data_IF_211619855775
#
_entry.id   IF_211619855775
#
_cell.length_a   1.000
_cell.length_b   1.000
_cell.length_c   1.000
_cell.angle_alpha   90.00
_cell.angle_beta   90.00
_cell.angle_gamma   90.00
#
_symmetry.space_group_name_H-M   'P 1'
#
loop_
_entity.id
_entity.type
_entity.pdbx_description
1 polymer ?
#
# COMPACT_ATOMS: atom_id res chain seq x y z
N UNK A 1 -39.29 -70.47 -36.85
CA UNK A 1 -39.25 -69.77 -38.20
C UNK A 1 -40.11 -68.86 -38.00
N UNK A 2 -40.19 -67.71 -38.09
CA UNK A 2 -39.33 -66.80 -39.00
C UNK A 2 -39.35 -65.28 -38.22
N UNK A 3 -37.87 -64.91 -38.28
CA UNK A 3 -37.44 -63.32 -38.74
C UNK A 3 -38.38 -61.70 -37.84
N UNK A 4 -37.96 -61.24 -37.16
CA UNK A 4 -37.86 -59.61 -36.79
C UNK A 4 -36.87 -58.79 -37.90
N UNK A 5 -37.24 -57.58 -37.72
CA UNK A 5 -36.92 -56.64 -38.56
C UNK A 5 -35.47 -55.94 -37.41
N UNK A 6 -34.52 -55.15 -37.79
CA UNK A 6 -33.65 -54.53 -37.36
C UNK A 6 -33.87 -53.22 -36.87
N UNK A 7 -33.97 -52.37 -36.23
CA UNK A 7 -34.71 -50.67 -36.01
C UNK A 7 -33.31 -50.14 -35.45
N UNK A 8 -31.94 -50.79 -34.95
CA UNK A 8 -30.57 -50.27 -34.06
C UNK A 8 -29.54 -49.53 -34.82
N UNK A 9 -29.42 -49.86 -36.37
CA UNK A 9 -28.40 -48.94 -37.27
C UNK A 9 -28.37 -48.01 -37.94
N UNK A 10 -30.02 -47.40 -38.11
CA UNK A 10 -30.32 -46.59 -38.69
C UNK A 10 -30.28 -44.82 -37.90
N UNK A 11 -30.66 -45.28 -36.41
CA UNK A 11 -30.33 -44.26 -35.60
C UNK A 11 -28.51 -43.71 -34.96
N UNK A 12 -27.74 -44.83 -35.46
CA UNK A 12 -26.35 -44.15 -35.25
C UNK A 12 -25.65 -44.09 -36.19
N UNK A 13 -26.49 -44.26 -37.84
CA UNK A 13 -26.14 -43.70 -38.93
C UNK A 13 -26.89 -42.12 -38.98
N UNK A 14 -27.68 -41.61 -38.56
CA UNK A 14 -28.17 -40.30 -38.61
C UNK A 14 -27.38 -39.25 -37.38
N UNK A 15 -26.69 -40.15 -36.30
CA UNK A 15 -25.95 -39.25 -35.43
C UNK A 15 -24.60 -39.12 -35.93
N UNK A 16 -24.17 -40.22 -36.91
CA UNK A 16 -22.77 -39.89 -37.46
C UNK A 16 -22.35 -38.53 -38.55
N UNK A 17 -23.79 -38.51 -39.40
CA UNK A 17 -23.53 -37.66 -40.23
C UNK A 17 -23.81 -35.83 -39.82
N UNK A 18 -24.54 -35.99 -38.62
CA UNK A 18 -24.65 -34.72 -38.03
C UNK A 18 -23.49 -34.25 -37.28
N UNK A 19 -22.55 -35.28 -36.79
CA UNK A 19 -21.28 -35.02 -35.96
C UNK A 19 -20.38 -34.58 -37.11
N UNK A 20 -20.81 -35.21 -38.47
CA UNK A 20 -19.15 -34.54 -39.27
C UNK A 20 -19.65 -33.02 -39.78
N UNK A 21 -21.14 -32.98 -39.90
CA UNK A 21 -21.50 -31.23 -40.57
C UNK A 21 -21.22 -30.24 -39.85
N UNK A 22 -21.35 -31.11 -38.05
CA UNK A 22 -20.44 -29.93 -36.76
C UNK A 22 -19.22 -29.76 -37.03
N UNK A 23 -18.32 -30.64 -37.42
CA UNK A 23 -16.87 -31.17 -37.20
C UNK A 23 -16.22 -29.93 -38.30
N UNK A 24 -16.80 -29.74 -39.42
CA UNK A 24 -16.73 -29.36 -40.61
C UNK A 24 -16.72 -28.14 -40.76
N UNK A 25 -17.96 -27.30 -40.11
CA UNK A 25 -18.13 -25.65 -39.84
C UNK A 25 -17.31 -25.39 -38.44
N UNK A 26 -17.10 -26.37 -37.73
CA UNK A 26 -15.86 -25.78 -36.57
C UNK A 26 -14.58 -25.36 -36.71
N UNK A 27 -14.24 -26.49 -37.80
CA UNK A 27 -12.70 -26.38 -38.55
C UNK A 27 -12.84 -25.27 -39.35
N UNK A 28 -14.23 -24.84 -40.18
CA UNK A 28 -14.40 -23.38 -40.60
C UNK A 28 -14.43 -21.91 -40.02
N UNK A 29 -14.74 -22.30 -38.88
CA UNK A 29 -14.59 -20.91 -38.08
C UNK A 29 -13.44 -20.74 -37.32
N UNK A 30 -13.00 -21.43 -37.04
CA UNK A 30 -11.56 -21.99 -36.11
C UNK A 30 -10.76 -21.35 -37.45
N UNK A 31 -10.59 -21.30 -38.77
CA UNK A 31 -10.02 -20.79 -40.03
C UNK A 31 -10.02 -19.36 -39.94
N UNK A 32 -11.23 -18.86 -40.13
CA UNK A 32 -11.74 -17.35 -40.48
C UNK A 32 -11.61 -16.61 -39.25
N UNK A 33 -11.36 -17.20 -37.80
CA UNK A 33 -10.97 -16.27 -36.62
C UNK A 33 -9.57 -16.20 -36.55
N UNK A 34 -8.64 -16.99 -36.80
CA UNK A 34 -7.12 -17.34 -36.99
C UNK A 34 -6.18 -16.43 -38.05
N UNK A 35 -7.37 -15.95 -38.73
CA UNK A 35 -6.86 -14.70 -39.93
C UNK A 35 -6.52 -13.44 -39.56
N UNK A 36 -7.97 -13.17 -38.78
CA UNK A 36 -8.01 -11.74 -38.39
C UNK A 36 -6.57 -11.28 -37.10
N UNK A 37 -6.52 -12.12 -36.25
CA UNK A 37 -5.92 -11.71 -35.26
C UNK A 37 -4.07 -12.19 -35.19
N UNK A 38 -3.38 -10.34 -35.84
CA UNK A 38 -2.14 -10.50 -35.24
C UNK A 38 -2.52 -8.90 -34.14
N UNK A 39 -1.93 -8.44 -33.29
CA UNK A 39 -0.48 -9.46 -33.08
C UNK A 39 -0.44 -10.06 -31.26
N UNK A 40 -0.88 -11.09 -31.52
CA UNK A 40 -0.73 -12.27 -30.07
C UNK A 40 0.46 -12.96 -31.08
N UNK A 41 1.85 -13.00 -30.28
CA UNK A 41 3.06 -13.32 -30.23
C UNK A 41 3.53 -14.66 -30.75
N UNK A 42 4.47 -14.81 -31.71
CA UNK A 42 5.15 -16.01 -32.40
C UNK A 42 4.79 -17.15 -31.51
N UNK A 43 5.19 -16.58 -30.02
CA UNK A 43 4.97 -18.05 -29.04
C UNK A 43 4.28 -18.92 -29.02
N UNK A 44 2.88 -18.59 -29.09
CA UNK A 44 1.94 -19.54 -28.79
C UNK A 44 1.65 -19.97 -30.27
N UNK A 45 1.76 -19.67 -31.11
CA UNK A 45 2.00 -19.94 -32.81
C UNK A 45 2.69 -21.17 -32.98
N UNK A 46 3.77 -20.74 -32.15
CA UNK A 46 5.41 -21.64 -32.54
C UNK A 46 4.99 -23.19 -31.18
N UNK A 47 4.13 -22.76 -30.16
CA UNK A 47 3.86 -23.37 -28.94
C UNK A 47 3.07 -24.62 -29.56
N UNK A 48 1.63 -24.21 -29.81
CA UNK A 48 1.09 -24.77 -30.54
C UNK A 48 1.66 -25.67 -31.80
N UNK A 49 2.64 -25.50 -32.56
CA UNK A 49 3.46 -26.25 -33.74
C UNK A 49 4.13 -27.08 -33.12
N UNK A 50 4.57 -26.80 -32.30
CA UNK A 50 5.86 -27.89 -31.31
C UNK A 50 4.74 -29.19 -31.09
N UNK A 51 3.43 -28.77 -29.81
CA UNK A 51 2.64 -29.64 -29.20
C UNK A 51 1.75 -30.50 -30.72
N UNK A 52 1.74 -29.71 -31.83
CA UNK A 52 1.09 -30.71 -32.99
C UNK A 52 1.69 -31.41 -33.29
N UNK A 53 3.13 -30.85 -33.31
CA UNK A 53 4.86 -31.98 -34.05
C UNK A 53 4.41 -32.85 -33.09
N UNK A 54 4.73 -33.32 -31.75
CA UNK A 54 4.90 -34.31 -30.77
C UNK A 54 3.85 -35.24 -30.59
N UNK A 55 2.52 -34.83 -31.38
CA UNK A 55 1.15 -35.77 -31.09
C UNK A 55 1.68 -36.17 -32.38
N UNK A 56 2.03 -35.75 -34.19
CA UNK A 56 2.39 -36.66 -35.07
C UNK A 56 3.28 -37.69 -35.05
N UNK A 57 4.08 -38.01 -33.88
CA UNK A 57 5.16 -38.96 -33.78
C UNK A 57 5.24 -40.14 -33.11
N UNK A 58 3.78 -40.59 -32.67
CA UNK A 58 3.76 -41.71 -31.77
C UNK A 58 2.38 -42.32 -32.14
N UNK A 59 1.95 -42.58 -33.08
CA UNK A 59 0.32 -42.85 -33.13
C UNK A 59 0.51 -43.88 -34.59
N UNK A 60 1.47 -44.51 -35.00
CA UNK A 60 1.64 -45.60 -35.79
C UNK A 60 1.47 -46.71 -35.05
N UNK A 61 1.56 -47.02 -33.79
CA UNK A 61 1.70 -48.29 -33.47
C UNK A 61 0.19 -48.65 -32.06
N UNK A 62 -0.66 -48.01 -32.47
CA UNK A 62 -2.04 -48.07 -31.29
C UNK A 62 -3.24 -47.95 -31.56
N UNK A 63 -3.68 -49.36 -31.17
CA UNK A 63 -4.76 -50.03 -31.30
C UNK A 63 -6.13 -49.06 -31.66
N UNK A 64 -7.26 -48.90 -32.81
CA UNK A 64 -8.03 -48.36 -33.00
C UNK A 64 -9.07 -47.56 -31.53
N UNK A 65 -9.21 -48.66 -30.52
CA UNK A 65 -9.55 -48.24 -29.79
C UNK A 65 -9.00 -47.07 -29.33
N UNK A 66 -7.85 -46.45 -28.83
CA UNK A 66 -7.24 -46.23 -28.05
C UNK A 66 -6.94 -44.70 -28.55
N UNK A 67 -6.98 -44.72 -30.18
CA UNK A 67 -6.98 -43.48 -30.60
C UNK A 67 -8.57 -42.53 -30.32
N UNK A 68 -9.05 -43.57 -30.61
CA UNK A 68 -10.70 -42.86 -30.19
C UNK A 68 -10.82 -42.33 -28.65
N UNK A 69 -10.22 -43.05 -27.94
CA UNK A 69 -9.88 -42.44 -26.54
C UNK A 69 -9.38 -41.42 -26.91
N UNK A 70 -7.79 -41.08 -27.19
CA UNK A 70 -7.41 -39.55 -27.00
C UNK A 70 -7.88 -38.44 -27.68
N UNK A 71 -8.47 -38.61 -28.89
CA UNK A 71 -9.32 -37.75 -29.73
C UNK A 71 -10.28 -37.27 -28.79
N UNK A 72 -11.26 -37.89 -27.50
CA UNK A 72 -12.19 -37.18 -26.95
C UNK A 72 -11.74 -36.83 -26.16
N UNK A 73 -10.61 -37.63 -25.18
CA UNK A 73 -9.84 -36.55 -24.31
C UNK A 73 -9.36 -35.01 -24.45
N UNK A 74 -8.94 -35.18 -25.77
CA UNK A 74 -8.44 -33.66 -26.08
C UNK A 74 -9.69 -32.98 -26.83
N UNK A 75 -10.65 -33.68 -27.00
CA UNK A 75 -11.96 -32.72 -27.62
C UNK A 75 -12.70 -31.80 -25.93
N UNK A 76 -12.27 -32.57 -25.06
CA UNK A 76 -13.04 -32.38 -23.71
C UNK A 76 -12.16 -31.24 -23.29
N UNK A 77 -11.30 -31.23 -23.24
CA UNK A 77 -10.08 -30.34 -22.95
C UNK A 77 -9.83 -29.17 -23.55
N UNK A 78 -10.23 -29.14 -25.37
CA UNK A 78 -10.97 -28.05 -26.12
C UNK A 78 -11.93 -26.87 -25.37
N UNK A 79 -12.83 -27.73 -25.12
CA UNK A 79 -14.32 -27.61 -24.66
C UNK A 79 -13.78 -26.75 -23.24
N UNK A 80 -13.50 -27.49 -22.27
CA UNK A 80 -12.87 -26.57 -21.01
C UNK A 80 -12.16 -25.48 -21.22
N UNK A 81 -11.14 -25.17 -22.18
CA UNK A 81 -10.49 -24.24 -22.65
C UNK A 81 -11.18 -23.02 -22.94
N UNK A 82 -12.09 -23.22 -24.18
CA UNK A 82 -13.08 -22.70 -24.69
C UNK A 82 -14.15 -21.98 -23.17
N UNK A 83 -14.40 -22.38 -22.62
CA UNK A 83 -15.74 -22.29 -21.69
C UNK A 83 -14.90 -21.47 -21.08
N UNK A 84 -13.82 -21.49 -20.32
CA UNK A 84 -12.81 -20.73 -19.55
C UNK A 84 -12.74 -19.89 -20.11
N UNK A 85 -12.49 -19.34 -21.26
CA UNK A 85 -12.00 -18.13 -22.24
C UNK A 85 -13.52 -17.62 -22.19
N UNK A 86 -14.46 -18.00 -22.55
CA UNK A 86 -15.96 -17.45 -22.69
C UNK A 86 -16.33 -16.99 -21.31
N UNK A 87 -15.90 -17.53 -20.64
CA UNK A 87 -16.52 -17.49 -18.69
C UNK A 87 -15.89 -15.69 -18.67
N UNK A 88 -14.35 -15.83 -18.97
CA UNK A 88 -13.36 -14.71 -18.60
C UNK A 88 -13.94 -13.14 -19.67
N UNK A 89 -14.47 -13.86 -20.64
CA UNK A 89 -14.95 -12.42 -21.83
C UNK A 89 -16.27 -12.03 -21.39
N UNK A 90 -17.16 -12.68 -20.57
CA UNK A 90 -18.56 -12.42 -20.40
C UNK A 90 -18.49 -11.29 -18.88
N UNK A 91 -17.44 -12.41 -17.93
CA UNK A 91 -17.75 -11.63 -16.57
C UNK A 91 -16.81 -10.22 -16.40
N UNK A 92 -16.17 -9.63 -17.65
CA UNK A 92 -15.33 -8.18 -18.03
C UNK A 92 -16.91 -7.44 -17.42
N UNK A 93 -18.20 -7.40 -18.23
CA UNK A 93 -18.98 -6.19 -18.74
C UNK A 93 -19.36 -6.13 -17.36
N UNK A 94 -19.60 -7.09 -16.46
CA UNK A 94 -19.78 -6.95 -14.91
C UNK A 94 -19.37 -6.32 -13.78
N UNK A 95 -17.74 -6.04 -14.12
CA UNK A 95 -16.85 -5.48 -13.52
C UNK A 95 -16.78 -3.88 -13.73
N UNK A 96 -16.79 -3.69 -15.00
CA UNK A 96 -17.10 -1.64 -15.27
C UNK A 96 -18.13 -1.62 -15.10
N UNK A 97 -19.50 -1.89 -15.48
CA UNK A 97 -21.16 -1.23 -15.02
C UNK A 97 -20.64 -0.99 -13.07
N UNK A 98 -19.77 -1.51 -12.77
CA UNK A 98 -20.11 -1.01 -10.85
C UNK A 98 -19.40 0.06 -11.07
N UNK A 99 -18.03 0.22 -11.81
CA UNK A 99 -16.78 1.16 -11.37
C UNK A 99 -17.55 2.19 -12.11
N UNK A 100 -18.54 2.59 -12.98
CA UNK A 100 -19.09 3.93 -13.35
C UNK A 100 -20.50 4.49 -12.32
N UNK A 101 -20.65 3.73 -11.32
CA UNK A 101 -21.69 4.06 -10.41
C UNK A 101 -21.43 4.22 -9.64
N UNK A 102 -19.88 4.25 -9.24
CA UNK A 102 -19.33 5.12 -7.95
C UNK A 102 -18.77 6.38 -7.90
N UNK A 103 -18.35 6.50 -9.08
CA UNK A 103 -17.89 8.08 -9.53
C UNK A 103 -19.24 9.44 -9.16
N UNK A 104 -18.50 10.25 -8.17
CA UNK A 104 -19.34 11.25 -8.18
C UNK A 104 -18.85 12.15 -9.38
N UNK A 105 -20.19 12.73 -9.95
CA UNK A 105 -20.07 13.54 -10.96
C UNK A 105 -20.38 15.14 -10.09
N UNK A 106 -19.10 15.96 -9.93
CA UNK A 106 -19.59 17.50 -9.68
C UNK A 106 -20.17 18.25 -10.97
N UNK A 107 -21.07 18.72 -11.48
CA UNK A 107 -21.39 19.48 -12.20
C UNK A 107 -20.99 21.07 -11.61
N UNK A 108 -19.81 21.78 -12.07
CA UNK A 108 -19.61 23.27 -11.77
C UNK A 108 -20.35 23.66 -13.14
N UNK A 109 -21.22 24.76 -12.77
CA UNK A 109 -22.02 25.77 -13.32
C UNK A 109 -20.97 27.06 -13.69
N UNK A 110 -20.59 27.04 -14.77
CA UNK A 110 -19.65 28.53 -14.19
C UNK A 110 -20.69 29.69 -14.64
N UNK A 111 -21.31 30.47 -13.95
CA UNK A 111 -21.46 31.70 -13.89
C UNK A 111 -20.32 32.78 -14.24
N UNK A 112 -20.73 33.57 -15.55
CA UNK A 112 -19.45 34.06 -16.39
C UNK A 112 -19.98 35.79 -15.86
N UNK A 113 -18.64 36.16 -15.15
CA UNK A 113 -19.14 37.44 -15.25
C UNK A 113 -17.99 38.51 -15.86
N UNK A 114 -17.83 38.67 -17.51
CA UNK A 114 -17.27 40.53 -17.39
C UNK A 114 -15.76 40.87 -17.15
N UNK A 115 -15.41 40.65 -18.42
CA UNK A 115 -13.57 41.64 -18.70
C UNK A 115 -13.56 42.88 -18.28
N UNK A 116 -12.50 43.44 -17.50
CA UNK A 116 -11.45 43.68 -17.96
C UNK A 116 -10.58 44.31 -17.74
N UNK A 117 -9.30 44.45 -17.85
CA UNK A 117 -7.94 44.55 -17.48
C UNK A 117 -7.91 46.19 -16.78
N UNK A 118 -6.85 46.36 -15.54
CA UNK A 118 -6.84 47.64 -15.15
C UNK A 118 -5.45 47.64 -15.45
N UNK A 119 -5.24 49.13 -16.54
CA UNK A 119 -3.83 49.60 -17.06
C UNK A 119 -3.12 50.04 -15.95
N UNK A 120 -1.76 50.10 -16.34
CA UNK A 120 -0.50 50.70 -15.91
C UNK A 120 -0.52 52.31 -16.05
N UNK A 121 -0.43 52.66 -14.19
CA UNK A 121 0.49 54.46 -14.61
C UNK A 121 1.42 54.16 -13.69
N UNK A 122 2.85 55.12 -14.26
CA UNK A 122 3.76 55.09 -13.30
C UNK A 122 3.29 56.28 -12.62
N UNK A 123 3.97 56.79 -11.79
CA UNK A 123 4.49 57.75 -11.15
C UNK A 123 5.12 57.82 -9.59
N UNK A 124 5.82 58.15 -9.27
CA UNK A 124 6.61 58.80 -8.03
C UNK A 124 7.59 57.99 -7.28
N UNK A 125 8.71 58.39 -7.43
CA UNK A 125 9.85 58.20 -6.83
C UNK A 125 9.65 59.69 -5.72
N UNK A 126 10.21 59.39 -4.92
CA UNK A 126 12.02 60.58 -3.95
C UNK A 126 13.06 59.61 -3.55
N UNK A 127 13.80 59.51 -4.03
CA UNK A 127 15.20 59.96 -3.77
C UNK A 127 15.27 60.15 -2.02
N UNK A 128 16.68 59.61 -2.39
CA UNK A 128 17.93 59.71 -0.86
C UNK A 128 18.00 60.63 -0.54
N UNK A 129 18.26 60.93 0.96
CA UNK A 129 19.87 62.05 1.12
C UNK A 129 20.30 61.36 2.20
N UNK A 130 21.49 61.61 2.03
CA UNK A 130 22.77 61.73 3.20
C UNK A 130 22.29 61.77 5.11
N UNK A 131 23.50 61.65 5.44
CA UNK A 131 23.93 61.84 6.90
C UNK A 131 23.09 62.11 8.22
N UNK A 132 23.75 61.31 9.25
CA UNK A 132 25.14 61.63 9.48
C UNK A 132 25.48 60.66 10.76
N UNK A 133 26.81 60.41 11.05
CA UNK A 133 27.40 59.56 12.23
C UNK A 133 26.77 59.88 13.63
N UNK A 134 27.22 58.85 14.20
CA UNK A 134 27.72 59.03 15.76
C UNK A 134 28.18 57.79 16.20
N UNK A 135 29.75 57.64 16.93
CA UNK A 135 29.97 56.46 17.05
C UNK A 135 30.30 56.75 18.53
N UNK A 136 29.77 55.36 19.02
CA UNK A 136 31.21 54.45 20.32
C UNK A 136 30.94 53.63 20.65
N UNK A 137 32.17 52.92 20.41
CA UNK A 137 33.73 52.96 20.52
C UNK A 137 33.78 51.91 21.59
N UNK A 138 34.30 50.95 21.44
CA UNK A 138 34.98 49.90 22.33
C UNK A 138 36.61 49.26 21.32
N UNK A 139 37.74 48.78 21.57
CA UNK A 139 38.79 48.77 21.26
C UNK A 139 38.77 46.98 21.33
N UNK A 140 39.44 46.23 19.82
CA UNK A 140 40.11 46.08 19.20
C UNK A 140 41.01 44.91 20.32
N UNK A 141 41.13 43.36 20.30
CA UNK A 141 42.17 42.74 19.91
C UNK A 141 42.86 41.71 18.77
N UNK A 142 43.69 42.27 18.43
CA UNK A 142 44.57 41.37 17.45
C UNK A 142 44.97 39.90 17.14
N UNK A 143 44.79 39.18 16.58
CA UNK A 143 45.96 38.15 15.62
C UNK A 143 45.40 37.54 13.83
N UNK A 144 46.12 38.40 13.20
CA UNK A 144 46.36 37.73 12.24
C UNK A 144 46.59 36.05 12.01
N UNK A 145 46.53 35.51 10.97
CA UNK A 145 46.55 35.77 9.51
C UNK A 145 46.31 34.76 8.70
N UNK A 146 45.93 35.23 7.47
CA UNK A 146 46.10 34.24 5.99
C UNK A 146 45.41 35.01 5.14
N UNK A 147 45.96 35.13 4.13
CA UNK A 147 45.41 35.41 2.69
C UNK A 147 45.11 35.02 1.51
N UNK A 148 43.91 35.19 1.30
CA UNK A 148 42.91 34.44 0.17
C UNK A 148 43.61 35.13 -1.01
N UNK A 149 44.73 34.84 -1.84
CA UNK A 149 44.49 35.22 -3.48
C UNK A 149 43.27 34.99 -4.50
N UNK A 150 42.94 35.82 -4.71
CA UNK A 150 42.42 35.38 -6.20
C UNK A 150 43.35 35.00 -6.75
N UNK A 151 43.29 34.50 -8.34
CA UNK A 151 42.95 34.99 -9.67
C UNK A 151 42.17 34.43 -10.39
N UNK A 152 41.76 35.42 -11.28
CA UNK A 152 40.94 35.36 -12.81
C UNK A 152 40.32 34.28 -13.28
N UNK A 153 39.25 34.86 -13.90
CA UNK A 153 38.32 34.25 -15.07
C UNK A 153 39.34 34.63 -16.44
N UNK A 154 39.65 33.19 -17.24
CA UNK A 154 39.69 33.09 -18.91
C UNK A 154 40.10 31.43 -19.20
N UNK A 155 39.26 31.10 -19.81
CA UNK A 155 39.00 30.28 -20.89
C UNK A 155 38.22 29.63 -21.12
N UNK A 156 37.14 29.49 -22.43
CA UNK A 156 36.34 28.46 -22.81
C UNK A 156 36.83 27.67 -23.62
N UNK A 157 36.27 26.55 -23.10
CA UNK A 157 35.71 25.19 -24.43
C UNK A 157 34.79 24.76 -24.38
N UNK A 158 33.54 25.19 -25.27
CA UNK A 158 32.52 24.61 -25.51
C UNK A 158 32.74 22.71 -26.34
N UNK A 159 32.38 22.29 -25.27
CA UNK A 159 32.30 20.58 -26.23
C UNK A 159 30.48 20.33 -25.81
N UNK A 160 29.61 20.40 -26.40
CA UNK A 160 28.52 20.16 -26.44
C UNK A 160 28.46 18.88 -26.56
N UNK A 161 27.78 18.07 -25.19
CA UNK A 161 27.00 17.16 -25.53
C UNK A 161 25.34 17.32 -25.52
N UNK A 162 24.83 15.95 -26.64
CA UNK A 162 23.31 16.53 -26.79
C UNK A 162 22.90 15.82 -25.81
N UNK A 163 21.06 16.78 -26.01
CA UNK A 163 19.84 16.45 -25.56
C UNK A 163 19.53 15.37 -25.46
N UNK A 164 19.87 14.90 -24.42
CA UNK A 164 19.27 13.26 -23.79
C UNK A 164 17.58 13.43 -24.14
N UNK A 165 17.38 12.70 -25.19
CA UNK A 165 16.07 12.24 -25.76
C UNK A 165 14.75 12.31 -25.11
N UNK A 166 13.93 12.98 -25.08
CA UNK A 166 13.03 13.00 -24.55
C UNK A 166 12.13 11.42 -24.21
N UNK A 167 12.09 11.24 -22.97
CA UNK A 167 11.27 9.73 -22.70
C UNK A 167 10.60 9.14 -23.41
N UNK A 168 10.20 8.19 -24.38
CA UNK A 168 9.26 7.99 -24.87
C UNK A 168 8.25 7.85 -23.93
N UNK A 169 7.52 8.32 -23.56
CA UNK A 169 6.17 7.74 -22.58
C UNK A 169 5.44 6.99 -23.12
N UNK A 170 5.91 5.66 -23.36
CA UNK A 170 5.33 4.33 -23.53
C UNK A 170 3.62 4.97 -23.66
N UNK A 171 2.95 4.74 -24.37
CA UNK A 171 1.14 4.53 -24.54
C UNK A 171 0.56 3.25 -23.96
N UNK A 172 1.54 2.78 -22.70
CA UNK A 172 0.56 1.35 -21.71
C UNK A 172 1.31 2.08 -20.49
N UNK A 173 -0.05 1.44 -19.99
CA UNK A 173 -0.52 1.79 -18.71
C UNK A 173 -0.64 2.79 -18.07
N UNK A 174 -1.73 3.54 -18.15
CA UNK A 174 -2.57 4.12 -16.92
C UNK A 174 -3.01 3.23 -15.77
N UNK A 175 -1.63 2.97 -14.82
CA UNK A 175 -1.55 2.26 -13.60
C UNK A 175 -2.50 3.07 -13.08
N UNK A 176 -3.71 2.55 -12.49
CA UNK A 176 -4.54 3.80 -11.79
C UNK A 176 -3.39 3.78 -9.84
N UNK A 177 -2.87 4.96 -9.72
CA UNK A 177 -2.59 4.85 -8.87
C UNK A 177 -3.31 5.43 -8.10
N UNK A 178 -3.53 4.14 -6.63
CA UNK A 178 -4.42 4.46 -5.98
C UNK A 178 -4.03 5.86 -4.73
N UNK A 179 -5.13 6.87 -4.91
CA UNK A 179 -4.99 8.04 -4.36
C UNK A 179 -5.67 7.48 -2.93
N UNK A 180 -5.48 7.87 -1.91
CA UNK A 180 -5.86 7.81 -0.22
C UNK A 180 -6.70 8.88 -0.53
N UNK A 181 -7.50 8.66 0.75
CA UNK A 181 -8.47 10.06 1.01
C UNK A 181 -7.40 11.51 1.03
N UNK A 182 -7.52 12.58 1.05
CA UNK A 182 -6.90 13.71 1.35
C UNK A 182 -6.63 14.18 2.78
N UNK A 183 -5.92 14.89 3.21
CA UNK A 183 -5.39 14.90 4.84
C UNK A 183 -5.09 16.53 4.44
N UNK A 184 -5.49 17.16 5.36
CA UNK A 184 -6.76 17.07 6.53
C UNK A 184 -7.78 16.85 6.10
N UNK A 185 -8.63 16.32 6.08
CA UNK A 185 -10.29 16.24 6.01
C UNK A 185 -10.81 17.14 7.32
N UNK A 186 -11.06 18.42 7.14
CA UNK A 186 -11.57 19.40 8.59
C UNK A 186 -12.82 19.08 9.05
N UNK A 187 -13.57 17.85 8.90
CA UNK A 187 -14.40 17.26 9.62
C UNK A 187 -13.50 16.73 10.52
N UNK A 188 -12.89 15.64 10.22
CA UNK A 188 -12.16 14.71 11.46
C UNK A 188 -11.18 15.15 12.10
N UNK A 189 -11.08 16.86 12.05
CA UNK A 189 -10.13 17.56 12.84
C UNK A 189 -11.12 18.77 13.81
N UNK A 190 -10.50 18.59 15.31
CA UNK A 190 -10.73 20.05 15.77
C UNK A 190 -9.58 20.98 15.79
N UNK A 191 -9.68 22.17 15.91
CA UNK A 191 -8.73 23.28 16.33
C UNK A 191 -8.50 23.48 17.40
N UNK A 192 -7.18 23.00 18.18
CA UNK A 192 -7.27 22.96 20.03
C UNK A 192 -5.82 24.28 19.80
N UNK A 193 -5.53 24.74 21.29
CA UNK A 193 -4.09 25.57 20.92
C UNK A 193 -2.89 24.87 20.98
N UNK A 194 -2.91 23.49 21.03
CA UNK A 194 -1.97 22.55 21.06
C UNK A 194 -1.50 22.27 19.71
N UNK A 195 -2.41 22.46 18.75
CA UNK A 195 -2.65 21.84 17.41
C UNK A 195 -3.89 21.19 17.08
N UNK A 196 -4.10 20.43 16.09
CA UNK A 196 -5.09 20.07 15.45
C UNK A 196 -5.03 18.53 16.24
N UNK A 197 -6.44 18.19 16.36
CA UNK A 197 -6.77 16.86 17.24
C UNK A 197 -7.55 15.81 16.15
N UNK A 198 -7.67 14.55 16.17
CA UNK A 198 -8.46 14.13 15.74
C UNK A 198 -9.79 13.90 16.25
N UNK A 199 -11.16 13.86 15.81
CA UNK A 199 -12.33 13.77 16.01
C UNK A 199 -12.74 12.92 15.58
N UNK A 200 -14.36 12.26 15.98
CA UNK A 200 -15.22 11.54 15.06
C UNK A 200 -15.82 12.74 14.66
N UNK A 201 -16.20 13.04 13.19
CA UNK A 201 -17.28 13.72 12.54
C UNK A 201 -18.71 13.63 12.90
N UNK A 202 -19.43 14.63 12.60
CA UNK A 202 -20.95 14.90 13.33
C UNK A 202 -21.78 13.84 12.28
N UNK A 203 -21.42 13.39 10.96
CA UNK A 203 -21.90 11.97 10.35
C UNK A 203 -21.34 10.50 10.67
N UNK A 204 -20.46 10.70 11.97
CA UNK A 204 -20.09 9.49 12.60
C UNK A 204 -18.83 9.16 11.82
N UNK A 205 -17.73 9.39 10.47
CA UNK A 205 -16.92 8.81 10.42
C UNK A 205 -15.81 9.09 11.04
N UNK A 206 -15.02 8.13 11.00
CA UNK A 206 -13.64 7.93 12.21
C UNK A 206 -12.14 8.08 11.50
N UNK A 207 -11.24 8.59 11.26
CA UNK A 207 -10.08 8.90 11.06
C UNK A 207 -9.38 7.20 10.48
N UNK A 208 -9.84 6.19 11.56
CA UNK A 208 -9.20 4.89 11.42
C UNK A 208 -10.09 4.48 9.91
N UNK A 209 -11.01 4.92 9.66
CA UNK A 209 -11.92 4.61 8.27
C UNK A 209 -11.17 5.37 6.90
N UNK A 210 -11.37 6.51 7.11
CA UNK A 210 -11.09 7.90 6.41
C UNK A 210 -10.07 7.76 5.67
N UNK A 211 -9.29 8.14 6.15
CA UNK A 211 -7.76 7.46 5.88
C UNK A 211 -7.04 6.18 5.54
N UNK A 212 -7.79 5.43 6.08
CA UNK A 212 -7.19 3.79 5.63
C UNK A 212 -7.29 3.76 4.22
N UNK A 213 -6.43 2.68 3.86
CA UNK A 213 -6.00 2.19 2.58
C UNK A 213 -6.75 1.19 2.11
N UNK A 214 -7.81 1.62 1.14
CA UNK A 214 -8.68 0.41 0.70
C UNK A 214 -7.87 -0.81 0.33
N UNK A 215 -8.94 -2.00 0.71
CA UNK A 215 -8.46 -3.44 0.80
C UNK A 215 -9.44 -3.72 0.50
N UNK A 216 -9.67 -4.87 -0.63
CA UNK A 216 -10.51 -5.70 -0.58
C UNK A 216 -11.60 -6.48 0.35
N UNK A 217 -12.72 -6.43 0.55
CA UNK A 217 -13.15 -7.41 1.45
C UNK A 217 -13.39 -8.56 0.86
N UNK A 218 -13.45 -8.94 -0.47
CA UNK A 218 -13.54 -9.87 -0.80
C UNK A 218 -12.14 -10.77 -0.85
N UNK A 219 -10.53 -10.09 -0.56
CA UNK A 219 -10.04 -10.58 -0.30
C UNK A 219 -9.59 -12.25 0.34
N UNK A 220 -9.86 -13.24 0.15
CA UNK A 220 -9.99 -14.57 1.02
C UNK A 220 -8.85 -15.07 1.26
N UNK A 221 -7.55 -14.92 0.77
CA UNK A 221 -6.05 -15.11 1.05
C UNK A 221 -5.87 -14.78 2.33
N UNK A 222 -5.31 -15.70 3.42
CA UNK A 222 -4.12 -15.06 4.61
C UNK A 222 -3.43 -13.84 4.30
N UNK A 223 -4.03 -12.71 5.05
CA UNK A 223 -3.31 -11.62 5.07
C UNK A 223 -2.03 -11.11 5.82
N UNK A 224 -1.45 -10.44 5.72
CA UNK A 224 0.43 -10.16 6.39
C UNK A 224 -0.15 -8.93 6.38
N UNK A 225 -0.07 -8.09 7.54
CA UNK A 225 0.44 -6.58 7.41
C UNK A 225 1.70 -6.24 8.16
N UNK A 226 2.70 -5.61 7.32
CA UNK A 226 4.27 -4.98 8.09
C UNK A 226 3.85 -3.69 8.06
N UNK A 227 4.54 -3.33 9.38
CA UNK A 227 4.53 -2.12 9.89
C UNK A 227 6.32 -2.06 10.00
N UNK A 228 6.44 -0.73 9.65
CA UNK A 228 7.86 -0.04 9.60
C UNK A 228 7.38 0.58 10.70
N UNK A 229 7.85 1.15 11.77
CA UNK A 229 8.02 1.61 13.25
C UNK A 229 9.92 2.80 12.91
N UNK A 230 9.35 3.69 14.29
CA UNK A 230 10.16 4.39 14.71
C UNK A 230 10.69 5.78 13.02
N UNK A 231 9.97 5.62 12.23
CA UNK A 231 10.16 6.50 11.15
C UNK A 231 10.20 8.13 11.45
N UNK A 232 10.76 8.76 10.78
CA UNK A 232 11.21 10.36 10.67
C UNK A 232 12.32 10.41 11.83
N UNK A 233 13.42 9.79 12.32
CA UNK A 233 14.61 9.90 13.16
C UNK A 233 15.06 10.22 11.79
N UNK A 234 15.27 9.05 11.12
CA UNK A 234 16.14 9.09 9.57
C UNK A 234 16.21 9.99 8.43
N UNK A 235 16.03 10.69 8.03
CA UNK A 235 15.62 10.72 6.71
C UNK A 235 15.57 9.87 5.77
N UNK A 236 17.27 9.65 5.64
CA UNK A 236 17.61 8.67 4.37
C UNK A 236 16.82 7.71 4.69
N UNK A 237 16.90 6.86 5.82
CA UNK A 237 15.69 5.84 6.16
C UNK A 237 14.77 5.36 5.63
N UNK A 238 14.02 7.07 6.61
CA UNK A 238 12.26 7.03 5.98
C UNK A 238 12.07 6.77 4.85
N UNK A 239 12.85 7.88 4.07
CA UNK A 239 12.99 7.81 2.60
C UNK A 239 13.01 6.62 1.61
N UNK A 240 13.43 5.97 2.44
CA UNK A 240 14.47 4.66 1.90
C UNK A 240 12.96 3.18 2.03
N UNK A 241 12.44 3.38 3.29
CA UNK A 241 11.14 2.85 3.38
C UNK A 241 10.04 3.03 2.06
N UNK A 242 9.45 4.39 2.34
CA UNK A 242 8.75 5.10 1.44
C UNK A 242 8.96 4.62 -0.34
N UNK A 243 9.80 4.51 -0.56
CA UNK A 243 10.57 4.55 -1.53
C UNK A 243 10.48 2.94 -2.41
N UNK A 244 10.81 2.46 -1.40
CA UNK A 244 11.13 1.04 -1.90
C UNK A 244 9.60 -0.17 -1.33
N UNK A 245 9.31 -0.22 -0.43
CA UNK A 245 8.13 -0.64 -0.15
C UNK A 245 6.75 -0.03 -0.83
N UNK A 246 6.14 -1.25 -1.03
CA UNK A 246 4.31 -1.31 -1.20
C UNK A 246 4.03 -0.33 -0.38
N UNK A 247 2.86 0.28 -1.36
CA UNK A 247 1.54 1.20 -0.21
C UNK A 247 0.44 0.11 0.56
N UNK A 248 0.84 -0.90 0.40
CA UNK A 248 0.04 -1.53 1.34
C UNK A 248 0.85 -2.16 2.75
N UNK A 249 2.21 -1.88 3.03
CA UNK A 249 3.20 -1.66 3.85
C UNK A 249 2.40 -0.59 4.74
N UNK A 250 2.44 -0.96 6.21
CA UNK A 250 1.77 0.81 7.47
C UNK A 250 3.32 1.37 8.32
N UNK A 251 2.66 2.44 8.23
CA UNK A 251 4.12 3.46 8.79
C UNK A 251 3.74 4.03 9.99
N UNK A 252 4.81 3.73 10.74
CA UNK A 252 4.51 4.68 12.12
C UNK A 252 5.39 5.33 12.39
N UNK A 253 5.14 6.45 13.00
CA UNK A 253 6.21 7.67 12.40
C UNK A 253 5.97 8.11 14.17
N UNK A 254 7.15 8.41 14.52
CA UNK A 254 8.16 9.33 15.66
C UNK A 254 7.24 10.45 15.46
N UNK A 255 6.26 10.81 17.17
CA UNK A 255 5.98 12.63 16.99
C UNK A 255 6.86 13.34 17.16
N UNK A 256 8.45 12.94 17.71
CA UNK A 256 9.60 13.98 17.50
C UNK A 256 9.97 14.67 16.03
N UNK A 257 9.69 13.62 15.16
CA UNK A 257 10.33 13.38 14.37
C UNK A 257 10.52 15.30 13.44
N UNK A 258 11.46 15.35 12.78
CA UNK A 258 11.38 16.57 12.11
C UNK A 258 11.11 16.55 10.29
N UNK A 259 10.17 17.33 10.37
CA UNK A 259 8.85 17.71 8.95
C UNK A 259 8.33 16.54 9.02
N UNK A 260 7.77 16.04 10.46
CA UNK A 260 6.58 14.85 10.19
C UNK A 260 5.76 15.38 9.15
N UNK A 261 4.84 16.63 8.86
CA UNK A 261 4.39 17.15 7.74
C UNK A 261 4.20 16.51 6.47
N UNK A 262 5.89 16.84 6.06
CA UNK A 262 6.17 16.30 4.81
C UNK A 262 6.42 14.93 4.82
N UNK A 263 6.81 14.38 5.80
CA UNK A 263 6.72 12.67 5.60
C UNK A 263 5.71 12.22 5.44
N UNK A 264 4.35 12.90 5.81
CA UNK A 264 3.13 11.96 5.76
C UNK A 264 2.41 12.07 4.69
N UNK A 265 2.92 13.56 4.09
CA UNK A 265 2.32 13.95 2.54
C UNK A 265 3.13 12.60 1.82
N UNK A 266 4.24 12.46 1.78
CA UNK A 266 4.71 12.03 1.12
C UNK A 266 4.70 10.24 1.14
N UNK A 267 4.62 9.48 2.36
CA UNK A 267 3.51 8.49 2.44
C UNK A 267 2.38 8.01 2.32
N UNK A 268 1.68 9.07 2.35
CA UNK A 268 0.21 8.92 1.32
C UNK A 268 0.27 9.14 0.25
N UNK A 269 0.73 9.97 -0.52
CA UNK A 269 0.76 10.06 -1.84
C UNK A 269 1.62 8.90 -2.31
N UNK A 270 2.61 8.08 -1.77
CA UNK A 270 3.12 6.57 -1.92
C UNK A 270 2.16 5.88 -1.59
N UNK A 271 0.91 5.97 -1.56
CA UNK A 271 -0.54 5.35 -0.81
C UNK A 271 -0.34 4.12 0.29
N UNK A 272 0.69 4.69 1.09
CA UNK A 272 0.78 4.28 3.17
C UNK A 272 -0.36 4.80 3.77
N UNK A 273 -0.70 3.60 4.69
CA UNK A 273 -1.28 3.84 5.81
C UNK A 273 -0.27 4.42 6.89
N UNK A 274 -0.19 5.31 7.97
CA UNK A 274 -0.06 6.09 8.71
C UNK A 274 -0.46 5.88 10.23
N UNK A 275 0.79 5.81 11.08
CA UNK A 275 -0.02 5.67 12.55
C UNK A 275 1.02 6.43 13.07
N UNK A 276 0.88 7.49 14.40
CA UNK A 276 2.10 7.78 15.19
C UNK A 276 2.28 6.70 16.49
N UNK A 277 3.47 6.87 16.47
CA UNK A 277 4.53 6.56 17.82
C UNK A 277 3.52 7.00 19.08
N UNK A 278 3.07 6.05 20.19
CA UNK A 278 2.67 7.09 21.33
C UNK A 278 3.74 6.42 22.48
N UNK A 279 4.45 7.19 22.87
CA UNK A 279 6.01 7.06 23.51
C UNK A 279 4.90 6.70 25.15
N UNK A 280 5.58 5.59 25.92
CA UNK A 280 4.98 5.45 26.67
C UNK A 280 5.66 4.91 28.00
N UNK A 281 5.89 4.29 28.99
CA UNK A 281 7.04 3.79 30.28
C UNK A 281 7.44 2.59 29.82
N UNK A 282 8.61 2.53 29.73
CA UNK A 282 9.36 1.40 29.84
C UNK A 282 10.03 0.67 31.25
N UNK A 283 9.91 -0.41 31.33
CA UNK A 283 10.59 -1.02 31.93
C UNK A 283 11.94 -0.74 32.97
N UNK A 284 12.49 0.01 32.72
CA UNK A 284 13.50 0.60 32.94
C UNK A 284 13.46 1.76 33.04
N UNK A 285 12.45 3.10 33.38
CA UNK A 285 12.03 4.30 32.85
C UNK A 285 12.90 4.56 34.16
N UNK A 286 13.49 5.86 34.40
CA UNK A 286 14.27 6.83 33.05
C UNK A 286 15.09 6.70 32.77
N UNK A 287 15.81 5.30 33.01
CA UNK A 287 17.42 4.83 32.40
C UNK A 287 17.15 4.89 30.21
N UNK A 288 15.99 4.13 30.25
CA UNK A 288 15.41 4.37 28.88
C UNK A 288 14.20 5.74 28.66
N UNK A 289 14.35 6.79 28.12
CA UNK A 289 13.21 8.05 28.54
C UNK A 289 13.23 8.00 26.77
N UNK A 290 11.86 7.57 26.29
CA UNK A 290 10.79 7.63 25.28
C UNK A 290 10.85 8.87 24.63
N UNK A 291 10.92 10.12 25.39
CA UNK A 291 11.08 11.71 25.58
C UNK A 291 9.91 12.47 25.95
N UNK A 292 9.75 13.90 26.06
CA UNK A 292 9.20 14.84 26.68
C UNK A 292 7.65 14.10 26.99
N UNK A 293 6.99 13.42 26.41
CA UNK A 293 5.88 13.33 26.54
C UNK A 293 5.71 11.49 26.51
N UNK A 294 6.38 11.14 27.16
CA UNK A 294 5.88 9.77 27.95
C UNK A 294 4.64 9.78 28.49
N UNK A 295 3.71 8.85 28.43
CA UNK A 295 2.69 7.84 28.99
C UNK A 295 3.51 7.58 30.38
N UNK A 296 2.85 7.90 31.69
CA UNK A 296 3.71 7.44 32.51
C UNK A 296 2.40 6.71 33.78
N UNK A 297 2.97 5.71 34.17
CA UNK A 297 1.71 4.76 35.24
C UNK A 297 1.69 5.95 36.64
N UNK A 298 2.69 6.39 36.49
CA UNK A 298 2.87 7.29 38.17
C UNK A 298 2.34 8.28 38.14
N UNK A 299 1.83 9.32 36.55
CA UNK A 299 0.98 10.30 36.63
C UNK A 299 -0.48 10.21 36.54
N UNK A 300 -1.25 11.24 37.14
CA UNK A 300 -2.49 11.37 37.27
C UNK A 300 -2.84 10.89 35.49
N UNK A 301 -3.67 10.38 35.32
CA UNK A 301 -5.10 10.66 34.25
C UNK A 301 -5.15 11.97 33.67
N UNK A 302 -5.31 13.00 33.71
CA UNK A 302 -5.40 14.12 33.56
C UNK A 302 -4.48 14.48 32.90
N UNK A 303 -2.81 14.51 33.25
CA UNK A 303 -1.44 14.64 32.86
C UNK A 303 -1.55 13.27 31.47
N UNK A 304 -1.43 12.72 31.78
CA UNK A 304 -1.33 11.18 30.63
C UNK A 304 -2.61 11.69 29.22
N UNK A 305 -3.85 12.14 29.66
CA UNK A 305 -4.48 12.30 28.89
C UNK A 305 -3.97 14.04 27.79
N UNK A 306 -3.36 14.95 28.73
CA UNK A 306 -2.49 15.82 28.12
C UNK A 306 -1.42 15.75 27.13
N UNK A 307 -0.59 14.77 27.69
CA UNK A 307 0.90 14.06 26.90
C UNK A 307 0.20 13.50 25.52
N UNK A 308 -0.81 12.23 25.86
CA UNK A 308 -1.44 11.83 24.60
C UNK A 308 -2.18 12.79 23.79
N UNK A 309 -2.83 13.97 24.12
CA UNK A 309 -3.32 15.06 23.07
C UNK A 309 -2.22 15.68 22.51
N UNK A 310 -0.77 16.20 23.21
CA UNK A 310 0.18 16.88 22.63
C UNK A 310 1.37 15.65 20.96
N UNK A 311 0.78 14.45 21.84
CA UNK A 311 1.23 13.56 20.50
C UNK A 311 0.02 13.22 19.59
N UNK A 312 -0.96 13.36 19.63
CA UNK A 312 -1.96 13.41 18.84
C UNK A 312 -2.35 14.15 17.78
N UNK A 313 -1.66 15.58 18.38
CA UNK A 313 -1.77 16.85 17.58
C UNK A 313 -0.62 16.85 16.87
N UNK A 314 0.38 16.53 16.76
CA UNK A 314 1.54 16.21 15.64
C UNK A 314 1.87 16.56 14.03
N UNK A 315 0.32 15.92 13.82
CA UNK A 315 0.32 15.09 12.66
C UNK A 315 -1.20 15.20 12.57
N UNK A 316 -1.79 14.89 11.35
CA UNK A 316 -3.36 14.41 11.04
C UNK A 316 -3.04 13.49 9.55
N UNK A 317 -4.37 12.91 9.52
CA UNK A 317 -4.13 11.99 8.25
C UNK A 317 -3.76 10.55 8.54
N UNK A 318 -3.58 10.05 10.05
CA UNK A 318 -3.15 8.88 11.03
C UNK A 318 -4.20 8.10 10.99
N UNK A 319 -4.20 6.90 10.92
CA UNK A 319 -5.49 6.21 10.96
C UNK A 319 -5.25 5.60 12.35
N UNK A 320 -4.56 5.71 13.46
CA UNK A 320 -4.18 5.45 14.94
C UNK A 320 -2.92 5.46 15.30
N UNK A 321 -2.94 4.97 16.59
CA UNK A 321 -1.59 5.13 17.51
C UNK A 321 -0.60 3.70 17.17
N UNK A 322 0.76 3.40 17.49
CA UNK A 322 1.45 2.45 17.45
C UNK A 322 2.09 2.14 19.09
N UNK A 323 1.92 1.37 19.70
CA UNK A 323 2.50 1.48 21.30
C UNK A 323 3.95 2.02 21.12
N UNK A 324 5.07 2.48 21.72
CA UNK A 324 6.07 3.20 21.77
C UNK A 324 6.53 2.41 22.95
N UNK A 325 8.15 1.75 23.04
CA UNK A 325 8.63 1.32 24.60
C UNK A 325 7.58 0.91 25.82
N UNK A 326 6.71 0.83 25.47
CA UNK A 326 5.54 0.84 26.62
C UNK A 326 5.55 -0.59 27.51
N UNK A 327 6.45 -0.92 27.38
CA UNK A 327 6.94 -1.98 28.76
C UNK A 327 6.44 -2.34 29.61
N UNK A 328 6.18 -1.14 30.55
CA UNK A 328 5.39 -1.07 32.10
C UNK A 328 4.28 -0.61 31.70
N UNK A 329 4.00 0.30 30.77
CA UNK A 329 3.07 1.03 31.29
C UNK A 329 1.73 0.53 30.59
N UNK A 330 1.87 -0.39 29.61
CA UNK A 330 1.10 -1.25 28.85
C UNK A 330 0.04 -2.60 30.14
N UNK A 331 1.18 -2.59 30.91
CA UNK A 331 0.91 -3.90 31.97
C UNK A 331 -0.20 -2.82 32.72
N UNK A 332 -0.42 -1.98 33.34
CA UNK A 332 -1.28 -1.14 33.98
C UNK A 332 -2.61 -0.95 34.02
N UNK A 333 -3.53 -1.69 33.86
CA UNK A 333 -4.78 -1.11 33.71
C UNK A 333 -5.94 -0.16 33.81
N UNK A 334 -5.25 0.42 34.85
CA UNK A 334 -6.08 2.02 35.81
C UNK A 334 -5.08 3.09 35.34
N UNK A 335 -3.80 2.56 34.29
CA UNK A 335 -3.65 3.96 33.67
C UNK A 335 -3.26 3.92 31.98
N UNK A 336 -4.20 2.46 31.63
CA UNK A 336 -4.14 2.28 30.16
C UNK A 336 -5.59 2.85 29.63
N UNK A 337 -6.39 2.16 30.37
CA UNK A 337 -7.73 1.98 30.29
C UNK A 337 -8.24 3.78 30.27
N UNK A 338 -8.30 4.67 30.13
CA UNK A 338 -8.13 5.81 29.67
C UNK A 338 -7.53 6.64 28.54
N UNK A 339 -6.56 6.15 28.76
CA UNK A 339 -5.99 6.56 27.04
C UNK A 339 -6.63 5.68 26.34
N UNK A 340 -6.77 4.65 26.15
CA UNK A 340 -7.19 3.67 25.01
C UNK A 340 -9.10 4.23 24.91
N UNK A 341 -10.03 5.26 26.08
CA UNK A 341 -10.95 5.52 26.03
C UNK A 341 -10.86 6.43 25.00
N UNK A 342 -9.84 7.33 25.03
CA UNK A 342 -9.76 8.55 24.38
C UNK A 342 -9.52 8.42 23.32
N UNK A 343 -8.34 7.61 22.79
CA UNK A 343 -7.94 6.92 21.47
C UNK A 343 -9.46 6.45 20.66
N UNK A 344 -10.46 5.78 21.39
CA UNK A 344 -11.59 5.44 20.52
C UNK A 344 -12.58 6.60 20.53
N UNK A 345 -12.53 7.51 21.70
CA UNK A 345 -13.71 8.78 21.22
C UNK A 345 -12.84 9.73 20.32
N UNK A 346 -11.94 9.46 19.77
CA UNK A 346 -11.38 10.28 18.72
C UNK A 346 -11.30 9.25 17.51
N UNK A 347 -12.04 8.59 17.40
CA UNK A 347 -11.97 7.55 16.08
C UNK A 347 -10.89 6.92 15.69
N UNK A 348 -9.74 6.56 16.56
CA UNK A 348 -8.66 6.21 15.91
C UNK A 348 -8.54 4.58 16.63
N UNK A 349 -7.65 3.71 15.51
CA UNK A 349 -7.12 2.36 15.87
C UNK A 349 -5.91 2.30 16.59
N UNK A 350 -5.74 1.44 17.25
CA UNK A 350 -4.44 1.20 17.87
C UNK A 350 -3.72 0.10 17.13
N UNK A 351 -2.53 -0.05 17.13
CA UNK A 351 -1.54 -1.23 17.15
C UNK A 351 -0.66 -1.44 18.42
N UNK A 352 -0.63 -2.50 19.24
CA UNK A 352 -0.02 -3.01 20.10
C UNK A 352 1.10 -3.45 19.67
N UNK A 353 2.58 -2.95 19.42
CA UNK A 353 3.70 -3.37 19.51
C UNK A 353 4.20 -4.48 19.97
N UNK A 354 3.55 -4.73 21.29
CA UNK A 354 3.64 -6.00 22.42
C UNK A 354 5.04 -5.61 22.55
N UNK A 355 5.52 -5.16 23.21
CA UNK A 355 6.92 -4.76 24.11
C UNK A 355 6.95 -5.99 25.06
N UNK A 356 5.93 -6.31 25.51
CA UNK A 356 5.68 -6.46 27.02
C UNK A 356 4.61 -7.51 26.87
N UNK A 357 4.76 -9.10 26.68
CA UNK A 357 3.85 -10.04 26.56
C UNK A 357 2.49 -10.32 27.37
N UNK A 358 2.84 -9.42 28.47
CA UNK A 358 1.73 -9.10 29.24
C UNK A 358 0.90 -7.91 29.46
N UNK A 359 0.76 -7.38 28.02
CA UNK A 359 0.15 -6.29 28.12
C UNK A 359 -1.65 -6.23 27.49
N UNK A 360 -1.68 -5.42 28.52
CA UNK A 360 -3.61 -5.47 28.40
C UNK A 360 -4.21 -4.99 27.13
N UNK A 361 -3.20 -4.24 26.68
CA UNK A 361 -3.28 -3.06 25.55
C UNK A 361 -4.72 -4.10 24.55
N UNK A 362 -4.23 -4.16 24.30
CA UNK A 362 -5.68 -5.72 23.01
C UNK A 362 -6.65 -6.20 24.06
N UNK A 363 -6.81 -6.48 24.77
CA UNK A 363 -8.05 -6.83 25.71
C UNK A 363 -8.99 -5.79 26.29
N UNK A 364 -8.56 -4.80 26.47
CA UNK A 364 -8.82 -3.55 26.71
C UNK A 364 -9.37 -2.63 25.56
N UNK A 365 -8.80 -2.74 24.70
CA UNK A 365 -9.58 -2.06 23.48
C UNK A 365 -10.32 -2.79 22.78
N UNK A 366 -10.69 -4.46 22.85
CA UNK A 366 -11.40 -5.37 22.48
C UNK A 366 -12.54 -4.97 23.54
N UNK A 367 -12.42 -5.04 24.78
CA UNK A 367 -13.93 -4.56 25.99
C UNK A 367 -14.55 -3.37 25.15
N UNK A 368 -13.76 -1.95 24.96
CA UNK A 368 -14.36 -0.57 24.67
C UNK A 368 -14.35 -0.84 23.16
N UNK A 369 -14.55 -2.06 22.62
CA UNK A 369 -14.86 -1.90 21.03
C UNK A 369 -13.93 -0.60 19.82
N UNK A 370 -13.14 -0.83 20.60
CA UNK A 370 -11.81 -0.31 19.58
C UNK A 370 -11.16 -1.09 18.43
N UNK A 371 -10.89 -0.55 17.29
CA UNK A 371 -10.30 -1.48 16.60
C UNK A 371 -8.50 -1.68 17.04
N UNK A 372 -8.20 -2.80 17.19
CA UNK A 372 -6.71 -3.45 17.41
C UNK A 372 -6.37 -4.33 16.87
N UNK A 373 -5.00 -4.24 16.17
CA UNK A 373 -4.55 -4.83 15.92
C UNK A 373 -2.71 -5.10 17.16
N UNK A 374 -2.19 -6.58 17.11
CA UNK A 374 -1.27 -6.87 17.87
C UNK A 374 -0.09 -7.36 17.02
N UNK A 375 1.15 -7.02 17.79
CA UNK A 375 2.21 -7.91 16.79
C UNK A 375 2.54 -9.26 17.28
N UNK A 376 2.82 -10.00 16.03
CA UNK A 376 2.95 -11.21 15.96
C UNK A 376 4.33 -11.60 15.84
N UNK A 377 4.94 -10.62 14.95
CA UNK A 377 6.58 -11.15 14.77
C UNK A 377 7.29 -9.45 14.91
N UNK A 378 8.52 -9.54 15.12
CA UNK A 378 9.72 -8.88 14.91
C UNK A 378 10.30 -9.46 13.54
N UNK A 379 10.22 -8.41 12.78
CA UNK A 379 11.19 -9.05 11.33
C UNK A 379 12.76 -8.93 11.97
N UNK A 380 13.26 -7.71 12.62
CA UNK A 380 14.91 -7.48 12.87
C UNK A 380 15.03 -7.72 14.15
N UNK A 381 14.93 -8.43 14.99
CA UNK A 381 15.16 -8.53 16.42
C UNK A 381 16.87 -8.77 16.20
N UNK A 382 17.33 -10.10 14.93
CA UNK A 382 18.52 -9.52 14.62
C UNK A 382 18.15 -9.33 13.10
N UNK A 383 19.62 -7.78 12.96
CA UNK A 383 19.33 -7.28 11.79
C UNK A 383 19.75 -8.25 10.94
N UNK A 384 19.96 -9.34 10.51
CA UNK A 384 20.42 -9.92 9.13
C UNK A 384 19.25 -10.52 8.00
N UNK A 385 19.90 -10.86 6.72
CA UNK A 385 18.83 -11.09 5.72
C UNK A 385 18.40 -12.51 5.91
N UNK A 386 19.28 -13.86 6.19
CA UNK A 386 18.71 -14.77 6.84
C UNK A 386 17.70 -15.02 7.79
N UNK A 387 18.13 -13.89 9.27
CA UNK A 387 17.36 -13.73 10.01
C UNK A 387 15.48 -13.41 9.53
N UNK A 388 15.87 -11.94 8.96
CA UNK A 388 14.92 -11.32 8.14
C UNK A 388 14.01 -12.13 7.40
N UNK A 389 14.48 -13.23 6.76
CA UNK A 389 13.52 -14.02 5.97
C UNK A 389 13.04 -15.20 6.85
N UNK A 390 13.75 -15.80 7.74
CA UNK A 390 13.03 -17.07 9.00
C UNK A 390 11.81 -16.46 9.09
N UNK A 391 11.94 -14.99 9.55
CA UNK A 391 11.20 -14.08 10.45
C UNK A 391 9.60 -14.02 9.73
N UNK A 392 9.86 -13.65 8.02
CA UNK A 392 9.15 -13.23 7.84
C UNK A 392 8.35 -14.87 7.25
N UNK A 393 8.85 -15.92 6.74
CA UNK A 393 8.34 -17.43 6.29
C UNK A 393 7.76 -17.86 8.22
N UNK A 394 7.63 -17.34 9.50
CA UNK A 394 7.03 -17.44 10.40
C UNK A 394 5.89 -16.88 10.26
N UNK A 395 5.96 -15.38 9.88
CA UNK A 395 4.33 -14.69 9.62
C UNK A 395 3.86 -14.82 8.41
N UNK A 396 4.38 -16.02 7.58
CA UNK A 396 3.23 -16.47 6.63
C UNK A 396 3.10 -17.88 7.12
N UNK A 397 3.69 -18.33 7.87
CA UNK A 397 2.72 -19.55 8.83
C UNK A 397 1.81 -19.30 9.79
N UNK A 398 1.77 -18.34 10.72
CA UNK A 398 1.01 -17.61 11.49
C UNK A 398 -0.49 -17.17 10.67
N UNK A 399 -0.34 -16.68 9.38
CA UNK A 399 -1.22 -15.95 8.57
C UNK A 399 -1.90 -17.52 8.40
N UNK A 400 -1.24 -18.29 7.32
CA UNK A 400 -1.75 -19.43 7.13
C UNK A 400 -2.85 -20.20 7.76
N UNK A 401 -2.56 -20.19 9.51
CA UNK A 401 -3.20 -21.02 10.18
C UNK A 401 -4.20 -20.12 10.67
N UNK A 402 -3.53 -18.82 11.05
CA UNK A 402 -4.90 -18.06 11.57
C UNK A 402 -5.63 -17.14 10.94
N UNK A 403 -5.52 -17.25 9.78
CA UNK A 403 -6.24 -16.43 8.83
C UNK A 403 -5.18 -15.05 8.46
N UNK A 404 -4.54 -14.83 8.96
CA UNK A 404 -3.57 -13.31 9.55
C UNK A 404 -2.26 -12.91 10.55
N UNK A 405 -1.80 -12.73 9.76
CA UNK A 405 -0.67 -12.12 10.77
C UNK A 405 0.29 -10.80 10.88
N UNK A 406 0.52 -9.94 11.98
CA UNK A 406 1.03 -8.69 11.95
C UNK A 406 2.86 -8.64 12.25
N UNK A 407 3.43 -8.32 11.18
CA UNK A 407 4.90 -8.20 11.06
C UNK A 407 5.35 -7.01 11.61
N UNK A 408 6.28 -6.27 12.42
CA UNK A 408 6.52 -5.23 12.54
C UNK A 408 8.47 -4.83 12.27
N UNK A 409 8.82 -4.39 11.74
CA UNK A 409 10.20 -3.71 11.04
C UNK A 409 10.75 -2.90 11.60
N UNK A 410 11.80 -1.86 11.58
CA UNK A 410 12.70 -1.05 12.35
C UNK A 410 13.51 -0.91 10.23
N UNK A 411 13.73 0.53 10.48
CA UNK A 411 14.23 0.89 9.04
C UNK A 411 15.23 0.62 8.31
N UNK A 412 15.80 -0.45 8.90
CA UNK A 412 17.64 -0.87 8.84
C UNK A 412 17.46 -0.91 7.39
N UNK A 413 18.82 -0.71 6.62
CA UNK A 413 18.49 -1.34 5.10
C UNK A 413 18.15 -2.26 4.48
N UNK A 414 18.92 -3.32 5.43
CA UNK A 414 18.20 -4.70 5.04
C UNK A 414 16.71 -5.24 5.18
N UNK A 415 16.35 -4.91 6.61
CA UNK A 415 14.65 -5.00 6.51
C UNK A 415 13.99 -4.65 5.46
N UNK A 416 14.45 -3.15 4.79
CA UNK A 416 13.90 -2.47 3.76
C UNK A 416 14.04 -3.46 2.59
N UNK A 417 14.92 -3.82 2.41
CA UNK A 417 15.28 -4.87 1.26
C UNK A 417 14.98 -6.44 1.28
N UNK A 418 15.19 -6.92 2.45
CA UNK A 418 14.24 -8.01 2.42
C UNK A 418 12.45 -8.31 2.22
N UNK A 419 12.05 -6.42 3.44
CA UNK A 419 10.33 -6.80 3.14
C UNK A 419 10.00 -6.65 1.58
N UNK A 420 10.94 -5.17 0.78
CA UNK A 420 10.83 -5.05 -0.78
C UNK A 420 10.50 -6.60 -1.76
N UNK A 421 11.63 -7.44 -1.32
CA UNK A 421 11.37 -8.28 -2.47
C UNK A 421 10.80 -9.70 -1.96
N UNK A 422 10.30 -9.18 -0.98
CA UNK A 422 9.48 -10.43 -0.53
C UNK A 422 8.09 -10.01 -0.66
N UNK A 423 7.92 -8.79 -0.31
CA UNK A 423 6.34 -8.35 -1.18
C UNK A 423 5.94 -8.36 -2.52
N UNK A 424 7.20 -8.40 -3.07
CA UNK A 424 6.59 -8.21 -4.82
C UNK A 424 6.04 -9.89 -4.75
N UNK A 425 6.34 -11.48 -4.21
CA UNK A 425 6.20 -12.39 -4.42
C UNK A 425 4.92 -12.38 -3.33
N UNK A 426 4.62 -11.98 -2.62
CA UNK A 426 3.55 -12.52 -1.24
C UNK A 426 2.34 -13.05 -2.08
N UNK A 427 1.70 -12.74 -3.04
CA UNK A 427 0.48 -13.23 -4.06
C UNK A 427 0.74 -14.80 -4.60
N UNK A 428 2.09 -15.30 -4.98
CA UNK A 428 2.46 -16.36 -5.49
C UNK A 428 2.94 -17.02 -4.27
N UNK A 429 2.69 -17.10 -3.22
CA UNK A 429 2.72 -17.46 -1.76
C UNK A 429 1.61 -17.99 -1.34
N UNK A 430 0.33 -17.62 -1.98
CA UNK A 430 -0.51 -17.87 -1.37
C UNK A 430 -1.24 -16.77 -0.71
N UNK A 431 -0.70 -15.93 -0.43
CA UNK A 431 -0.52 -14.83 0.77
C UNK A 431 -1.23 -13.11 -0.07
N UNK A 432 -1.61 -12.28 1.20
CA UNK A 432 -1.83 -11.05 0.86
C UNK A 432 -1.40 -9.89 1.71
N UNK A 433 -0.59 -9.04 0.88
CA UNK A 433 -0.05 -7.98 1.81
C UNK A 433 -1.06 -7.09 1.79
N UNK A 434 -1.72 -6.65 3.69
CA UNK A 434 -2.61 -5.64 3.77
C UNK A 434 -2.34 -4.79 4.33
N UNK A 435 -2.79 -3.42 4.52
CA UNK A 435 -2.92 -2.27 5.46
C UNK A 435 -3.11 -2.89 6.82
N UNK A 436 -3.02 -2.44 7.63
CA UNK A 436 -3.26 -2.66 9.33
C UNK A 436 -4.49 -2.39 9.89
N UNK A 437 -5.14 -1.76 9.15
CA UNK A 437 -6.65 -1.32 9.10
C UNK A 437 -7.45 -2.18 8.82
N UNK A 438 -6.90 -3.33 7.53
CA UNK A 438 -7.44 -4.43 7.16
C UNK A 438 -7.41 -5.57 8.17
N UNK A 439 -6.59 -5.26 9.19
CA UNK A 439 -6.35 -6.45 10.42
C UNK A 439 -7.08 -5.88 11.37
N UNK A 440 -6.55 -4.88 11.71
CA UNK A 440 -7.35 -4.29 12.70
C UNK A 440 -9.14 -4.28 12.92
N UNK A 441 -9.47 -4.32 11.93
CA UNK A 441 -11.01 -4.07 11.70
C UNK A 441 -11.81 -5.68 12.73
N UNK A 442 -10.92 -6.96 12.56
CA UNK A 442 -11.01 -8.19 12.58
C UNK A 442 -11.53 -8.22 14.02
N UNK A 443 -10.98 -7.20 15.03
CA UNK A 443 -10.98 -7.41 16.33
C UNK A 443 -12.35 -6.66 16.90
N UNK A 444 -13.13 -6.23 15.94
CA UNK A 444 -14.54 -5.29 15.91
C UNK A 444 -15.68 -6.57 15.25
N UNK A 445 -14.89 -8.19 14.85
CA UNK A 445 -16.24 -9.09 15.07
C UNK A 445 -15.95 -9.63 16.29
#
# INVERSE_FOLDING_TARGET
MHNAPSSGSDLLRKLLIDARAVSSNVVGISRKLLIDARPVSGNVVEISRKLLGHARLRLSTVDNLSRKLLIGAWAMLGTVLVGTVVWIFFTEDSIYAELERQQPSISMTFAGEGNAPAKHSRNGAPRAKNREKKEVGTKRNTDAGRRAAQPNTSENKKTNLPLAKKPLLSKKLKKFTLRLHPHPDPQLVERATIGPLPIVSKDGRQAWRVYSRPFSKLEKKPRIAIVFIDLGVSADATEAVIQKTPGAVTLAFAPFARRLKDWINISRSAGHEVLVALPMEPLDYPNSDPGPYTLLSSLSIKQNKQRLRWVLSRLTGYVGVSTFMAGEFTTKPGALKPVVSELKSRGLMMLDVRENPLSNAVGIAKKLRMPVAARDIFLDEIATGKNIRARLAQAEEIAKRRGFAVAIARPYPISVTEVSGWAENVRERGLALAPITAIAQESLK
#
